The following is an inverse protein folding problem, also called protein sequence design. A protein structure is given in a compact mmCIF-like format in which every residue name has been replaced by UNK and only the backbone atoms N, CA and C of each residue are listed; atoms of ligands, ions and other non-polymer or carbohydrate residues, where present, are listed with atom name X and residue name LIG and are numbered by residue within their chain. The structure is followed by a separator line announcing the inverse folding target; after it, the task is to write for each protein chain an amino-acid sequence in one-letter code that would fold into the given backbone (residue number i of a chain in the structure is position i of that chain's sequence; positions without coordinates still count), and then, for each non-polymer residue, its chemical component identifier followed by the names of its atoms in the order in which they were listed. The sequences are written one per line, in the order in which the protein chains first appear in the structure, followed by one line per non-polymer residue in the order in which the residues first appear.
data_IF_250980034825
#
_entry.id   IF_250980034825
#
_cell.length_a   1.000
_cell.length_b   1.000
_cell.length_c   1.000
_cell.angle_alpha   90.00
_cell.angle_beta   90.00
_cell.angle_gamma   90.00
#
_symmetry.space_group_name_H-M   'P 1'
#
loop_
_entity.id
_entity.type
_entity.pdbx_description
1 polymer ?
#
# COMPACT_ATOMS: atom_id res chain seq x y z
N UNK A 1 -32.13 32.01 -43.38
CA UNK A 1 -31.31 30.82 -42.89
C UNK A 1 -30.10 30.95 -42.64
N UNK A 2 -30.08 30.96 -41.28
CA UNK A 2 -28.47 30.66 -40.51
C UNK A 2 -28.73 29.84 -39.48
N UNK A 3 -28.01 28.24 -40.14
CA UNK A 3 -27.91 27.46 -39.77
C UNK A 3 -26.15 27.51 -38.76
N UNK A 4 -26.82 27.11 -37.13
CA UNK A 4 -25.69 27.04 -36.36
C UNK A 4 -25.14 25.96 -36.39
N UNK A 5 -24.02 25.36 -36.14
CA UNK A 5 -23.34 23.99 -35.58
C UNK A 5 -22.90 24.05 -34.47
N UNK A 6 -23.77 23.15 -33.92
CA UNK A 6 -23.52 22.88 -32.32
C UNK A 6 -22.39 22.14 -32.29
N UNK A 7 -21.05 22.08 -32.12
CA UNK A 7 -20.08 21.24 -31.10
C UNK A 7 -20.57 20.21 -30.40
N UNK A 8 -20.37 19.28 -29.96
CA UNK A 8 -20.88 18.33 -29.09
C UNK A 8 -19.12 17.72 -28.29
N UNK A 9 -18.71 18.47 -27.41
CA UNK A 9 -17.49 18.10 -26.60
C UNK A 9 -17.86 16.74 -26.06
N UNK A 10 -17.56 15.45 -25.93
CA UNK A 10 -17.72 14.38 -25.92
C UNK A 10 -16.12 14.69 -24.28
N UNK A 11 -16.88 14.65 -22.91
CA UNK A 11 -16.48 14.49 -22.01
C UNK A 11 -16.20 12.87 -21.54
N UNK A 12 -15.45 12.47 -21.69
CA UNK A 12 -14.81 11.05 -21.13
C UNK A 12 -14.19 10.86 -19.77
N UNK A 13 -15.53 10.78 -19.15
CA UNK A 13 -14.68 10.31 -17.49
C UNK A 13 -14.25 9.04 -17.59
N UNK A 14 -13.35 9.43 -17.08
CA UNK A 14 -12.19 7.83 -16.99
C UNK A 14 -12.49 7.58 -15.87
N UNK A 15 -12.95 6.43 -15.75
CA UNK A 15 -13.49 6.08 -13.71
C UNK A 15 -11.56 5.59 -13.41
N UNK A 16 -10.86 6.41 -13.06
CA UNK A 16 -9.82 6.08 -12.21
C UNK A 16 -10.35 4.91 -11.02
N UNK A 17 -10.05 3.71 -11.05
CA UNK A 17 -9.84 2.82 -10.18
C UNK A 17 -9.60 3.34 -9.06
N UNK A 18 -10.69 3.73 -7.96
CA UNK A 18 -10.06 3.88 -6.17
C UNK A 18 -8.87 3.50 -6.05
N UNK A 19 -7.24 3.93 -5.92
CA UNK A 19 -6.46 3.58 -5.38
C UNK A 19 -6.41 3.45 -3.85
N UNK A 20 -6.37 2.02 -3.83
CA UNK A 20 -6.56 1.31 -2.46
C UNK A 20 -5.66 0.44 -2.07
N UNK A 21 -5.18 0.14 -0.68
CA UNK A 21 -4.34 -1.47 0.09
C UNK A 21 -5.07 -1.82 0.85
N UNK A 22 -5.81 -3.35 0.21
CA UNK A 22 -5.90 -4.40 0.93
C UNK A 22 -5.00 -4.63 2.47
N UNK A 23 -5.71 -4.56 3.81
CA UNK A 23 -5.46 -4.75 4.58
C UNK A 23 -5.31 -5.75 4.98
N UNK A 24 -4.14 -6.77 5.29
CA UNK A 24 -3.62 -8.15 5.37
C UNK A 24 -4.82 -8.36 7.02
N UNK A 25 -4.87 -9.79 6.72
CA UNK A 25 -5.71 -10.19 7.83
C UNK A 25 -4.44 -11.29 8.27
N UNK A 26 -4.36 -11.23 9.66
CA UNK A 26 -2.99 -12.09 10.03
C UNK A 26 -1.69 -12.10 9.80
N UNK A 27 -1.47 -11.27 9.64
CA UNK A 27 0.84 -10.85 10.13
C UNK A 27 1.11 -11.69 11.34
N UNK A 28 2.23 -11.99 10.82
CA UNK A 28 2.19 -13.28 11.47
C UNK A 28 4.86 -12.76 11.67
N UNK A 29 4.59 -12.80 12.87
CA UNK A 29 6.08 -12.32 12.88
C UNK A 29 6.93 -13.64 11.93
N UNK A 30 7.66 -13.11 11.01
CA UNK A 30 8.53 -14.35 10.73
C UNK A 30 7.63 -15.07 9.58
N UNK A 31 6.71 -14.64 9.05
CA UNK A 31 6.13 -15.72 8.14
C UNK A 31 5.62 -14.89 6.70
N UNK A 32 5.56 -15.02 5.45
CA UNK A 32 5.64 -14.56 4.48
C UNK A 32 4.06 -14.22 4.15
N UNK A 33 3.75 -13.11 4.06
CA UNK A 33 2.33 -12.48 3.86
C UNK A 33 2.14 -11.52 2.52
N UNK A 34 1.28 -11.69 1.54
CA UNK A 34 0.90 -11.88 0.60
C UNK A 34 0.44 -9.94 0.47
N UNK A 35 0.99 -9.03 0.13
CA UNK A 35 0.49 -7.93 0.45
C UNK A 35 -0.12 -7.21 -1.05
N UNK A 36 -1.22 -6.72 -1.25
CA UNK A 36 -2.29 -6.31 -2.53
C UNK A 36 -2.83 -5.13 -2.49
N UNK A 37 -2.60 -4.27 -3.33
CA UNK A 37 -3.50 -2.96 -3.50
C UNK A 37 -3.67 -2.89 -5.17
N UNK A 38 -4.53 -2.14 -4.96
CA UNK A 38 -5.37 -2.20 -6.63
C UNK A 38 -5.62 -0.60 -7.40
N UNK A 39 -5.86 0.13 -7.92
CA UNK A 39 -5.97 0.99 -8.92
C UNK A 39 -4.15 1.94 -8.83
N UNK A 40 -4.33 3.30 -8.85
CA UNK A 40 -3.05 4.05 -9.27
C UNK A 40 -2.35 3.57 -9.91
N UNK A 41 -1.39 4.38 -10.61
CA UNK A 41 -0.53 4.36 -11.66
C UNK A 41 1.11 3.69 -11.41
N UNK A 42 1.46 2.81 -11.55
CA UNK A 42 2.16 2.22 -11.81
C UNK A 42 4.12 3.21 -12.12
N UNK A 43 5.31 3.11 -11.93
CA UNK A 43 5.96 2.35 -10.34
C UNK A 43 5.12 2.77 -9.45
N UNK A 44 4.86 2.20 -8.09
CA UNK A 44 4.38 1.97 -6.94
C UNK A 44 5.27 1.62 -5.51
N UNK A 45 5.63 2.69 -4.73
CA UNK A 45 6.93 2.53 -3.43
C UNK A 45 5.88 2.29 -2.34
N UNK A 46 6.43 0.96 -1.22
CA UNK A 46 5.62 0.49 -0.54
C UNK A 46 6.56 0.77 1.15
N UNK A 47 5.49 1.24 1.64
CA UNK A 47 6.25 1.18 2.78
C UNK A 47 5.52 1.08 4.24
N UNK A 48 6.35 0.69 5.37
CA UNK A 48 6.04 0.36 6.73
C UNK A 48 5.41 1.16 7.54
N UNK A 49 4.64 1.66 8.19
CA UNK A 49 3.91 2.83 9.17
C UNK A 49 3.94 2.21 10.42
N UNK A 50 4.09 3.19 11.23
CA UNK A 50 3.84 3.53 12.38
C UNK A 50 1.76 3.11 12.42
N UNK A 51 1.25 1.90 13.25
CA UNK A 51 -0.18 1.54 13.30
C UNK A 51 -1.16 3.13 13.78
N UNK A 52 -0.28 3.80 14.88
CA UNK A 52 -0.64 4.70 15.74
C UNK A 52 -0.77 5.52 14.85
N UNK A 53 0.35 6.20 13.96
CA UNK A 53 0.21 7.32 13.16
C UNK A 53 1.02 7.19 11.78
N UNK A 54 0.00 7.13 10.42
CA UNK A 54 0.18 6.68 9.67
C UNK A 54 0.40 7.64 8.74
N UNK A 55 0.51 9.06 8.83
CA UNK A 55 1.76 10.35 8.82
C UNK A 55 2.80 10.37 9.19
N UNK A 56 3.00 9.65 10.43
CA UNK A 56 4.47 9.93 10.95
C UNK A 56 5.88 9.14 9.78
N UNK A 57 7.20 9.01 10.23
CA UNK A 57 8.19 8.29 9.22
C UNK A 57 7.85 6.40 9.16
N UNK A 58 8.46 6.65 7.80
CA UNK A 58 8.32 5.37 7.56
C UNK A 58 9.54 4.53 8.62
N UNK A 59 8.55 2.88 9.11
CA UNK A 59 10.14 2.16 9.93
C UNK A 59 10.33 1.61 8.90
N UNK A 60 9.81 1.13 7.95
CA UNK A 60 10.84 0.68 7.02
C UNK A 60 10.31 0.54 5.13
N UNK A 61 11.31 0.79 4.39
CA UNK A 61 10.45 1.21 2.99
C UNK A 61 11.10 -0.31 2.44
N UNK A 62 10.28 -0.85 1.62
CA UNK A 62 10.02 -2.23 1.34
C UNK A 62 10.22 -1.95 -0.41
N UNK A 63 10.82 -0.60 -1.09
CA UNK A 63 11.23 -0.22 -2.27
C UNK A 63 10.07 -0.30 -3.31
N UNK A 64 9.85 -0.30 -4.83
CA UNK A 64 9.61 0.02 -5.92
C UNK A 64 9.17 -1.11 -6.47
N UNK A 65 7.78 -1.36 -6.95
CA UNK A 65 6.95 -2.34 -7.50
C UNK A 65 6.17 -2.02 -8.82
N UNK A 66 6.27 -2.82 -9.67
CA UNK A 66 5.54 -2.71 -11.00
C UNK A 66 4.32 -3.13 -11.08
N UNK A 67 3.95 -4.46 -10.27
CA UNK A 67 2.89 -5.36 -10.16
C UNK A 67 2.02 -4.22 -8.90
N UNK A 68 1.20 -5.08 -8.71
CA UNK A 68 0.00 -4.85 -7.72
C UNK A 68 0.06 -5.60 -6.39
N UNK A 69 0.70 -6.37 -5.78
CA UNK A 69 1.50 -7.13 -5.24
C UNK A 69 2.86 -7.22 -5.24
N UNK A 70 3.04 -7.84 -3.95
CA UNK A 70 4.80 -8.47 -3.09
C UNK A 70 4.31 -9.31 -1.98
N UNK A 71 5.08 -10.19 -2.09
CA UNK A 71 5.31 -11.16 -0.39
C UNK A 71 6.02 -10.78 0.42
N UNK A 72 5.92 -10.27 1.05
CA UNK A 72 6.44 -9.51 2.47
C UNK A 72 7.10 -10.35 3.69
N UNK A 73 7.98 -10.88 4.15
CA UNK A 73 8.44 -11.39 5.54
C UNK A 73 8.30 -10.42 6.63
N UNK A 74 7.32 -10.40 7.50
CA UNK A 74 7.50 -9.78 8.62
C UNK A 74 8.38 -9.48 9.42
N UNK A 75 8.99 -8.70 9.52
CA UNK A 75 10.31 -8.59 10.30
C UNK A 75 10.46 -7.75 11.53
N UNK A 76 8.81 -7.41 11.89
CA UNK A 76 8.56 -6.43 13.34
C UNK A 76 8.58 -8.01 14.19
N UNK A 77 8.51 -7.86 15.32
CA UNK A 77 8.58 -8.11 16.35
C UNK A 77 6.88 -8.43 17.01
N UNK A 78 6.46 -9.43 17.45
CA UNK A 78 5.24 -9.61 17.95
C UNK A 78 4.91 -8.70 18.89
N UNK A 79 3.75 -7.70 18.61
CA UNK A 79 2.81 -7.24 19.30
C UNK A 79 3.26 -5.38 18.74
N UNK A 80 4.21 -5.30 17.79
CA UNK A 80 4.30 -4.51 16.84
C UNK A 80 2.97 -3.74 16.02
N UNK A 81 2.29 -2.60 16.50
CA UNK A 81 1.44 -2.00 16.06
C UNK A 81 1.23 -1.12 14.33
N UNK A 82 1.33 -1.78 13.19
CA UNK A 82 1.68 -1.32 12.03
C UNK A 82 0.86 -1.16 10.93
N UNK A 83 0.77 -0.33 10.26
CA UNK A 83 -0.05 0.09 8.98
C UNK A 83 1.07 0.02 7.60
N UNK A 84 0.20 -0.24 6.47
CA UNK A 84 1.05 -0.37 5.23
C UNK A 84 0.34 0.82 4.63
N UNK A 85 1.48 1.28 3.79
CA UNK A 85 1.35 2.68 2.86
C UNK A 85 1.82 2.22 1.09
N UNK A 86 1.06 2.71 0.20
CA UNK A 86 1.80 2.64 -1.07
C UNK A 86 1.37 3.47 -1.58
N UNK A 87 2.14 4.73 -2.49
CA UNK A 87 2.47 5.75 -3.02
C UNK A 87 2.51 5.50 -4.75
N UNK A 88 2.17 5.97 -5.33
CA UNK A 88 1.95 5.61 -6.79
C UNK A 88 3.29 7.02 -7.48
N UNK A 89 3.40 7.02 -8.67
CA UNK A 89 4.05 7.40 -9.42
C UNK A 89 3.57 8.73 -9.84
N UNK A 90 2.68 9.01 -9.76
CA UNK A 90 1.81 10.52 -9.28
C UNK A 90 1.75 11.33 -8.00
N UNK A 91 2.09 10.76 -7.41
CA UNK A 91 2.27 11.07 -6.20
C UNK A 91 0.65 10.42 -4.76
N UNK A 92 0.15 9.83 -5.57
CA UNK A 92 -0.85 9.56 -4.91
C UNK A 92 -0.52 8.23 -3.71
N UNK A 93 -1.53 8.41 -2.90
CA UNK A 93 -1.00 7.32 -1.60
C UNK A 93 -2.74 6.41 -1.26
N UNK A 94 -2.27 5.20 -1.22
CA UNK A 94 -3.26 4.65 -0.42
C UNK A 94 -2.91 4.06 0.95
N UNK A 95 -3.36 3.68 2.18
CA UNK A 95 -3.39 3.56 3.01
C UNK A 95 -4.09 2.25 3.10
N UNK A 96 -3.75 1.00 4.35
CA UNK A 96 -3.89 -0.21 4.70
C UNK A 96 -4.69 0.24 5.69
N UNK A 97 -5.49 -0.58 6.72
CA UNK A 97 -6.16 -0.31 8.34
C UNK A 97 -4.90 -0.50 8.64
N UNK A 98 -4.54 -0.37 10.27
CA UNK A 98 -3.39 -0.66 11.11
C UNK A 98 -4.06 -1.91 11.70
N UNK A 99 -3.04 -2.51 12.03
CA UNK A 99 -2.65 -4.18 12.50
C UNK A 99 -1.71 -4.59 13.57
N UNK A 100 -2.06 -5.49 14.34
CA UNK A 100 -0.61 -5.98 15.31
C UNK A 100 -0.41 -7.19 15.03
N UNK A 101 1.32 -7.85 14.71
CA UNK A 101 1.96 -8.54 14.87
C UNK A 101 1.74 -9.42 14.98
N UNK A 102 1.43 -10.67 14.93
CA UNK A 102 1.03 -12.29 15.82
C UNK A 102 2.37 -12.69 15.89
N UNK A 103 2.56 -13.87 17.28
CA UNK A 103 3.30 -14.38 17.86
C UNK A 103 3.40 -15.44 16.06
N UNK A 104 5.19 -15.83 16.41
CA UNK A 104 5.45 -16.27 15.30
C UNK A 104 6.94 -16.97 15.70
N UNK A 105 7.97 -17.54 14.34
CA UNK A 105 9.34 -17.28 14.40
C UNK A 105 10.57 -16.48 14.47
N UNK A 106 11.14 -16.69 16.01
CA UNK A 106 12.19 -15.48 15.81
C UNK A 106 12.78 -15.08 14.49
N UNK A 107 13.23 -16.18 13.52
CA UNK A 107 14.42 -16.50 12.34
C UNK A 107 14.66 -15.37 11.71
N UNK A 108 13.88 -14.31 11.56
CA UNK A 108 13.85 -13.12 10.29
C UNK A 108 14.33 -11.87 11.56
N UNK A 109 13.93 -11.63 12.52
CA UNK A 109 14.58 -10.71 13.39
C UNK A 109 15.76 -10.38 13.69
N UNK A 110 16.64 -9.09 13.03
CA UNK A 110 17.96 -8.60 13.63
C UNK A 110 17.31 -8.95 15.03
N UNK A 111 18.39 -9.91 15.58
CA UNK A 111 18.37 -9.99 17.15
C UNK A 111 19.20 -8.54 17.49
N UNK A 112 19.21 -7.36 17.85
CA UNK A 112 19.92 -6.17 18.25
C UNK A 112 20.58 -6.51 19.31
N UNK A 113 21.96 -7.55 19.63
CA UNK A 113 22.58 -7.64 20.41
C UNK A 113 23.07 -6.63 21.12
#
# INVERSE_FOLDING_TARGET
MKTVLASVTLFVAGALAQFNFSTPIYVVQCEPTLLIWSGGTGPYFLSILPGANVLGAALENLGQYNGQSMTWTCDFPSGSYLALGVRDSIGEVALSGSFTVNPGSKLCLVSVL
#
